data_IF_759679992084
#
_entry.id   IF_759679992084
#
_cell.length_a   1.000
_cell.length_b   1.000
_cell.length_c   1.000
_cell.angle_alpha   90.00
_cell.angle_beta   90.00
_cell.angle_gamma   90.00
#
_symmetry.space_group_name_H-M   'P 1'
#
loop_
_entity.id
_entity.type
_entity.pdbx_description
1 polymer ?
#
# COMPACT_ATOMS: atom_id res chain seq x y z
N UNK A 1 33.11 18.31 -1.16
CA UNK A 1 31.83 17.36 -0.01
C UNK A 1 30.81 18.01 -0.67
N UNK A 2 29.22 17.15 -1.79
CA UNK A 2 28.00 17.73 -1.90
C UNK A 2 27.37 17.25 -0.56
N UNK A 3 26.57 17.99 -0.21
CA UNK A 3 26.00 18.21 1.23
C UNK A 3 24.97 17.36 0.20
N UNK A 4 24.10 15.92 0.27
CA UNK A 4 23.15 15.81 -0.08
C UNK A 4 22.07 16.02 0.66
N UNK A 5 21.42 16.98 0.71
CA UNK A 5 20.09 17.18 1.46
C UNK A 5 19.04 16.08 0.75
N UNK A 6 19.04 15.18 2.13
CA UNK A 6 17.56 13.76 1.82
C UNK A 6 17.01 14.48 2.33
N UNK A 7 15.91 15.03 1.28
CA UNK A 7 14.43 15.39 1.58
C UNK A 7 13.85 14.37 2.00
N UNK A 8 13.77 13.93 3.32
CA UNK A 8 13.39 12.88 4.05
C UNK A 8 11.59 12.75 3.91
N UNK A 9 11.14 13.11 2.56
CA UNK A 9 10.00 11.99 2.82
C UNK A 9 9.84 10.58 3.18
N UNK A 10 9.47 10.65 4.44
CA UNK A 10 9.84 9.08 5.07
C UNK A 10 8.53 8.07 3.59
N UNK A 11 8.98 7.38 3.23
CA UNK A 11 8.22 6.55 2.37
C UNK A 11 7.74 4.85 3.00
N UNK A 12 6.71 4.85 3.14
CA UNK A 12 5.98 4.18 3.90
C UNK A 12 5.99 2.83 3.05
N UNK A 13 6.16 1.52 3.51
CA UNK A 13 6.16 0.53 2.38
C UNK A 13 4.40 -0.32 2.51
N UNK A 14 4.00 -0.22 1.71
CA UNK A 14 2.35 -0.94 1.69
C UNK A 14 2.45 -2.51 1.08
N UNK A 15 1.66 -3.23 1.61
CA UNK A 15 0.95 -4.32 0.68
C UNK A 15 -0.69 -4.26 0.34
N UNK A 16 -0.94 -4.38 -1.10
CA UNK A 16 -2.39 -4.98 -1.36
C UNK A 16 -2.56 -6.06 -1.47
N UNK A 17 -3.51 -6.49 -0.88
CA UNK A 17 -3.66 -8.24 -0.90
C UNK A 17 -4.94 -7.92 -1.59
N UNK A 18 -5.38 -8.92 -2.47
CA UNK A 18 -6.92 -9.59 -3.04
C UNK A 18 -6.94 -10.96 -3.16
N UNK A 19 -7.95 -11.27 -3.40
CA UNK A 19 -8.54 -13.32 -3.52
C UNK A 19 -8.37 -13.03 -5.14
N UNK A 20 -7.61 -14.35 -6.02
CA UNK A 20 -7.63 -14.07 -7.31
C UNK A 20 -9.18 -14.20 -7.83
N UNK A 21 -9.41 -13.26 -9.00
CA UNK A 21 -11.09 -12.99 -9.51
C UNK A 21 -11.53 -11.49 -8.78
N UNK A 22 -11.23 -11.50 -7.95
CA UNK A 22 -11.56 -10.85 -6.75
C UNK A 22 -11.23 -8.55 -7.19
N UNK A 23 -11.76 -8.04 -7.02
CA UNK A 23 -11.44 -6.34 -6.88
C UNK A 23 -11.05 -5.72 -6.40
N UNK A 24 -11.83 -5.90 -5.34
CA UNK A 24 -11.44 -5.83 -3.59
C UNK A 24 -10.36 -6.58 -3.16
N UNK A 25 -9.89 -5.28 -2.19
CA UNK A 25 -8.41 -5.64 -1.67
C UNK A 25 -8.25 -5.16 -0.75
N UNK A 26 -7.61 -5.49 0.47
CA UNK A 26 -6.64 -4.81 1.75
C UNK A 26 -5.69 -4.50 1.49
N UNK A 27 -5.53 -3.19 2.16
CA UNK A 27 -4.70 -1.95 2.13
C UNK A 27 -4.36 -2.42 3.57
N UNK A 28 -2.58 -2.72 3.59
CA UNK A 28 -2.06 -2.23 5.03
C UNK A 28 -0.86 -1.86 4.62
N UNK A 29 -0.38 -0.83 5.78
CA UNK A 29 0.76 0.28 5.45
C UNK A 29 1.71 -1.40 6.90
N UNK A 30 2.75 -1.34 6.08
CA UNK A 30 4.05 -2.02 6.83
C UNK A 30 4.65 -1.11 7.89
N UNK A 31 4.95 -1.12 8.96
CA UNK A 31 5.54 -0.04 10.26
C UNK A 31 6.18 -1.12 10.77
N UNK A 32 6.89 -0.32 11.86
CA UNK A 32 8.38 -1.23 12.97
C UNK A 32 7.22 -2.48 13.80
N UNK A 33 5.79 -2.04 13.70
CA UNK A 33 5.02 -3.15 14.12
C UNK A 33 5.40 -4.68 13.86
N UNK A 34 5.05 -5.58 14.53
CA UNK A 34 5.19 -7.09 14.26
C UNK A 34 4.24 -7.49 13.24
N UNK A 35 3.11 -6.48 12.57
CA UNK A 35 2.26 -6.71 12.27
C UNK A 35 1.96 -5.54 10.95
N UNK A 36 1.77 -5.75 9.79
CA UNK A 36 0.80 -4.88 9.19
C UNK A 36 -0.07 -4.38 9.18
N UNK A 37 -0.34 -2.90 9.45
CA UNK A 37 -1.72 -2.41 10.09
C UNK A 37 -2.61 -1.82 8.97
N UNK A 38 -3.51 -2.73 9.02
CA UNK A 38 -4.74 -2.54 8.18
C UNK A 38 -5.24 -0.73 7.89
N UNK A 39 -5.52 -0.42 6.72
CA UNK A 39 -6.15 1.14 6.34
C UNK A 39 -7.16 1.09 5.75
N UNK A 40 -7.86 -0.23 5.45
CA UNK A 40 -9.02 -0.14 4.58
C UNK A 40 -8.91 -1.31 3.08
N UNK A 41 -10.63 -0.94 2.89
CA UNK A 41 -10.68 -1.91 1.58
C UNK A 41 -10.38 -1.34 0.40
N UNK A 42 -9.90 -0.97 -0.14
CA UNK A 42 -9.96 -0.48 -2.01
C UNK A 42 -10.60 -1.43 -3.15
N UNK A 43 -11.01 -0.39 -4.39
CA UNK A 43 -11.78 -1.58 -5.50
C UNK A 43 -10.58 -1.12 -6.38
N UNK A 44 -9.81 -2.17 -6.45
CA UNK A 44 -8.89 -2.11 -7.81
C UNK A 44 -9.48 -1.60 -9.09
N UNK A 45 -10.38 -2.08 -9.28
CA UNK A 45 -10.98 -1.60 -10.59
C UNK A 45 -11.13 -0.26 -11.18
N UNK A 46 -11.69 0.27 -9.32
CA UNK A 46 -11.98 1.72 -9.47
C UNK A 46 -10.91 2.51 -9.94
N UNK A 47 -10.10 2.60 -8.80
CA UNK A 47 -8.89 3.27 -8.34
C UNK A 47 -7.57 2.26 -9.34
N UNK A 48 -7.20 3.61 -10.30
CA UNK A 48 -6.45 3.85 -11.78
C UNK A 48 -4.67 3.05 -11.36
N UNK A 49 -4.29 3.71 -10.30
CA UNK A 49 -3.00 3.25 -9.37
C UNK A 49 -3.12 1.85 -9.07
N UNK A 50 -4.35 1.51 -8.06
CA UNK A 50 -4.06 0.04 -7.78
C UNK A 50 -4.55 -0.73 -8.74
N UNK A 51 -4.89 -0.51 -9.83
CA UNK A 51 -5.25 -1.09 -10.91
C UNK A 51 -4.20 -1.62 -11.76
N UNK A 52 -3.55 -0.40 -11.99
CA UNK A 52 -1.64 -0.33 -12.59
C UNK A 52 -1.03 -1.29 -11.72
N UNK A 53 -1.01 -0.98 -10.36
CA UNK A 53 0.26 -1.73 -9.04
C UNK A 53 -0.38 -3.20 -9.75
N UNK A 54 -1.65 -3.60 -9.68
CA UNK A 54 -2.10 -5.07 -9.76
C UNK A 54 -1.33 -5.97 -10.91
N UNK A 55 -1.13 -5.12 -11.79
CA UNK A 55 -0.46 -6.20 -12.85
C UNK A 55 0.86 -6.91 -12.73
N UNK A 56 1.32 -5.99 -11.54
CA UNK A 56 3.02 -7.10 -11.47
C UNK A 56 2.45 -7.39 -9.75
N UNK A 57 1.37 -7.84 -9.54
CA UNK A 57 1.66 -8.26 -8.56
C UNK A 57 2.25 -10.33 -8.38
N UNK A 58 2.25 -10.77 -7.28
CA UNK A 58 2.77 -12.10 -6.90
C UNK A 58 1.39 -12.95 -6.55
N UNK A 59 1.33 -14.10 -6.50
CA UNK A 59 0.47 -15.01 -6.21
C UNK A 59 1.34 -15.36 -4.53
N UNK A 60 0.73 -15.87 -3.56
CA UNK A 60 1.49 -16.10 -2.13
C UNK A 60 0.62 -17.39 -2.51
N UNK A 61 1.35 -17.88 -1.10
CA UNK A 61 1.55 -19.41 -0.95
C UNK A 61 0.07 -19.71 -0.60
N UNK A 62 -0.87 -18.56 0.21
CA UNK A 62 -2.06 -19.45 0.43
C UNK A 62 -3.42 -18.20 -0.38
N UNK A 63 -2.98 -18.37 -1.85
CA UNK A 63 -3.82 -18.31 -3.03
C UNK A 63 -4.06 -17.23 -2.78
N UNK A 64 -4.01 -16.06 -2.02
CA UNK A 64 -3.86 -14.99 -2.65
C UNK A 64 -3.00 -14.02 -3.28
N UNK A 65 -3.32 -13.17 -4.13
CA UNK A 65 -2.54 -11.97 -4.85
C UNK A 65 -2.13 -11.25 -4.01
N UNK A 66 -0.98 -10.38 -3.90
CA UNK A 66 -0.21 -9.12 -3.25
C UNK A 66 0.84 -8.64 -4.28
N UNK A 67 0.40 -6.95 -4.18
CA UNK A 67 1.41 -6.34 -4.70
C UNK A 67 1.88 -5.18 -3.52
N UNK A 68 3.66 -4.78 -3.47
CA UNK A 68 3.99 -4.51 -2.51
C UNK A 68 4.62 -3.15 -3.31
N UNK A 69 4.68 -1.95 -2.59
CA UNK A 69 4.57 -0.62 -2.97
C UNK A 69 5.44 0.37 -1.89
N UNK A 70 5.94 0.97 -2.18
CA UNK A 70 6.15 2.22 -1.61
C UNK A 70 5.29 3.30 -1.53
N UNK A 71 5.20 4.57 -0.58
CA UNK A 71 4.54 5.25 -1.47
C UNK A 71 4.31 6.31 -0.20
N UNK A 72 3.83 7.80 -0.16
CA UNK A 72 3.67 8.54 1.23
C UNK A 72 2.22 8.76 1.90
N UNK A 73 2.41 8.09 3.24
CA UNK A 73 0.88 8.41 3.96
C UNK A 73 0.77 10.01 4.32
N UNK A 74 0.19 10.53 3.12
CA UNK A 74 -0.32 11.93 4.08
C UNK A 74 -1.71 11.68 5.00
N UNK A 75 -1.02 12.33 6.00
CA UNK A 75 -1.72 12.53 7.09
C UNK A 75 -2.63 13.26 6.89
N UNK A 76 -4.18 12.85 7.15
CA UNK A 76 -5.20 13.83 6.40
C UNK A 76 -5.49 13.97 7.45
N UNK A 77 -5.40 15.66 7.83
CA UNK A 77 -5.58 16.14 9.30
C UNK A 77 -6.87 16.08 9.38
N UNK A 78 -7.04 15.70 10.53
CA UNK A 78 -8.44 14.92 11.13
C UNK A 78 -9.25 16.50 11.13
N UNK A 79 -10.91 16.52 10.73
CA UNK A 79 -11.56 17.22 11.08
C UNK A 79 -11.64 17.56 12.24
N UNK A 80 -11.38 18.91 12.48
CA UNK A 80 -11.85 19.04 14.57
C UNK A 80 -12.81 19.94 14.23
N UNK A 81 -13.73 18.46 15.07
CA UNK A 81 -15.23 19.09 16.01
C UNK A 81 -15.00 18.75 17.16
#
# INVERSE_FOLDING_TARGET
MRTVEQTSRSRTLFILRWQDGEDWGHLSAVTDAPKPVFLGFVNRALDPVFHTLSRDCSIGADGFREVWFTGTLSSATSPAR
#
